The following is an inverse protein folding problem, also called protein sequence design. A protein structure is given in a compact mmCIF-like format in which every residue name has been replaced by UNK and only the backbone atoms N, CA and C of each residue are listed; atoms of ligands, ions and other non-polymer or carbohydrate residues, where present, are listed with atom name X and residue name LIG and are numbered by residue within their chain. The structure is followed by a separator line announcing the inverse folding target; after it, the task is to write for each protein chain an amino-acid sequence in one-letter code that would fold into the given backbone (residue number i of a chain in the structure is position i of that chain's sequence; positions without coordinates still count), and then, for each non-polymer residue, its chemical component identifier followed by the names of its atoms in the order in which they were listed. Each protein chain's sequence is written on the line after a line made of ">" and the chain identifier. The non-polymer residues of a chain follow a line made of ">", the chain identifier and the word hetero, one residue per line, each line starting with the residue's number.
data_IF_898256663705
#
_entry.id   IF_898256663705
#
_cell.length_a   1.000
_cell.length_b   1.000
_cell.length_c   1.000
_cell.angle_alpha   90.00
_cell.angle_beta   90.00
_cell.angle_gamma   90.00
#
_symmetry.space_group_name_H-M   'P 1'
#
loop_
_entity.id
_entity.type
_entity.pdbx_description
1 polymer ?
#
# COMPACT_ATOMS: atom_id res chain seq x y z
N UNK A 1 -50.23 5.95 15.62
CA UNK A 1 -49.59 6.62 14.69
C UNK A 1 -48.57 5.81 14.41
N UNK A 2 -48.77 5.30 12.83
CA UNK A 2 -47.48 4.31 12.78
C UNK A 2 -46.48 5.33 12.04
N UNK A 3 -45.01 5.34 12.15
CA UNK A 3 -44.01 6.07 11.68
C UNK A 3 -43.87 5.25 10.32
N UNK A 4 -43.30 6.04 9.28
CA UNK A 4 -43.03 5.92 8.01
C UNK A 4 -42.02 4.91 7.80
N UNK A 5 -41.89 3.75 7.06
CA UNK A 5 -40.93 2.97 6.82
C UNK A 5 -39.39 3.10 6.32
N UNK A 6 -38.36 3.48 6.59
CA UNK A 6 -37.14 3.82 6.32
C UNK A 6 -37.15 2.67 4.86
N UNK A 7 -36.26 3.51 3.92
CA UNK A 7 -35.94 3.23 2.46
C UNK A 7 -34.43 2.24 2.41
N UNK A 8 -34.90 0.83 2.78
CA UNK A 8 -34.15 -0.05 2.75
C UNK A 8 -33.74 -0.17 1.20
N UNK A 9 -32.86 0.53 0.30
CA UNK A 9 -32.52 0.50 -0.83
C UNK A 9 -32.04 -1.15 -1.41
N UNK A 10 -32.74 -1.94 -1.44
CA UNK A 10 -32.77 -3.26 -2.39
C UNK A 10 -32.07 -3.08 -3.60
N UNK A 11 -30.92 -2.82 -4.00
CA UNK A 11 -30.04 -3.04 -5.04
C UNK A 11 -29.90 -4.44 -5.61
N UNK A 12 -30.23 -5.66 -4.80
CA UNK A 12 -29.74 -6.87 -5.38
C UNK A 12 -31.12 -7.95 -6.40
N UNK A 13 -32.20 -7.02 -5.99
CA UNK A 13 -33.44 -7.96 -7.06
C UNK A 13 -33.46 -7.53 -8.66
N UNK A 14 -32.23 -6.17 -9.08
CA UNK A 14 -32.81 -5.69 -10.30
C UNK A 14 -32.21 -6.37 -11.12
N UNK A 15 -31.35 -7.97 -11.16
CA UNK A 15 -31.31 -8.89 -12.28
C UNK A 15 -31.97 -9.60 -12.68
N UNK A 16 -33.19 -10.25 -12.09
CA UNK A 16 -33.86 -11.04 -12.48
C UNK A 16 -34.61 -10.73 -13.69
N UNK A 17 -34.87 -9.84 -14.49
CA UNK A 17 -34.97 -9.75 -15.94
C UNK A 17 -34.19 -9.93 -17.04
N UNK A 18 -33.04 -9.96 -16.44
CA UNK A 18 -31.81 -10.31 -17.58
C UNK A 18 -31.55 -11.72 -18.14
N UNK A 19 -32.13 -12.47 -16.76
CA UNK A 19 -31.68 -14.21 -17.41
C UNK A 19 -33.15 -14.41 -18.49
N UNK A 20 -34.19 -13.99 -18.73
CA UNK A 20 -34.81 -14.56 -19.43
C UNK A 20 -35.28 -13.84 -20.82
N UNK A 21 -33.48 -13.16 -21.26
CA UNK A 21 -33.10 -12.43 -23.00
C UNK A 21 -32.78 -13.22 -23.96
N UNK A 22 -33.12 -13.24 -24.84
CA UNK A 22 -32.12 -14.31 -26.08
C UNK A 22 -30.65 -13.72 -26.01
N UNK A 23 -29.53 -14.83 -26.27
CA UNK A 23 -28.38 -13.69 -26.57
C UNK A 23 -28.59 -12.52 -27.45
N UNK A 24 -29.11 -12.95 -28.68
CA UNK A 24 -29.44 -11.80 -29.87
C UNK A 24 -30.37 -10.68 -29.71
N UNK A 25 -30.52 -10.91 -28.64
CA UNK A 25 -31.33 -9.28 -27.71
C UNK A 25 -30.32 -8.37 -26.77
N UNK A 26 -29.40 -9.65 -25.83
CA UNK A 26 -28.73 -9.41 -24.93
C UNK A 26 -27.19 -8.53 -25.82
N UNK A 27 -27.01 -8.87 -27.05
CA UNK A 27 -25.57 -8.42 -27.34
C UNK A 27 -25.75 -6.99 -27.84
N UNK A 28 -27.24 -6.32 -28.48
CA UNK A 28 -27.38 -5.05 -28.69
C UNK A 28 -27.38 -3.99 -27.15
N UNK A 29 -28.08 -4.66 -26.37
CA UNK A 29 -28.31 -4.57 -24.91
C UNK A 29 -27.28 -4.12 -24.15
N UNK A 30 -25.79 -4.92 -24.28
CA UNK A 30 -24.25 -4.43 -23.74
C UNK A 30 -23.84 -3.98 -24.75
N UNK A 31 -24.12 -3.82 -25.99
CA UNK A 31 -23.19 -2.63 -26.66
C UNK A 31 -23.49 -1.39 -26.30
N UNK A 32 -25.01 -1.16 -26.07
CA UNK A 32 -25.64 0.06 -25.68
C UNK A 32 -25.35 0.22 -24.19
N UNK A 33 -25.21 -0.32 -23.08
CA UNK A 33 -24.83 -0.43 -21.80
C UNK A 33 -23.50 -0.32 -22.02
N UNK A 34 -22.75 -0.78 -22.79
CA UNK A 34 -21.19 -0.08 -22.98
C UNK A 34 -20.74 1.15 -23.61
N UNK A 35 -21.40 1.80 -24.23
CA UNK A 35 -21.65 3.12 -24.84
C UNK A 35 -22.51 4.19 -23.95
N UNK A 36 -23.27 3.81 -23.13
CA UNK A 36 -23.53 4.75 -22.12
C UNK A 36 -22.59 4.92 -20.86
N UNK A 37 -22.23 3.68 -20.58
CA UNK A 37 -20.86 3.94 -19.75
C UNK A 37 -19.57 4.71 -19.89
N UNK A 38 -19.16 4.43 -21.24
CA UNK A 38 -18.11 5.22 -22.08
C UNK A 38 -18.59 7.07 -22.02
N UNK A 39 -20.04 7.22 -22.71
CA UNK A 39 -20.18 8.67 -22.65
C UNK A 39 -20.41 9.16 -21.22
N UNK A 40 -20.57 8.45 -20.44
CA UNK A 40 -20.78 8.92 -19.14
C UNK A 40 -19.46 8.93 -18.55
N UNK A 41 -18.20 8.18 -18.55
CA UNK A 41 -16.89 8.35 -18.25
C UNK A 41 -16.45 9.44 -18.79
N UNK A 42 -16.53 9.58 -20.68
CA UNK A 42 -15.67 10.70 -20.95
C UNK A 42 -16.84 12.31 -19.87
N UNK A 43 -17.88 11.93 -19.83
CA UNK A 43 -18.64 13.12 -19.01
C UNK A 43 -17.76 13.88 -18.14
N UNK A 44 -17.65 12.10 -17.19
CA UNK A 44 -17.27 12.29 -15.49
C UNK A 44 -15.80 13.07 -15.79
N UNK A 45 -14.52 12.56 -16.67
CA UNK A 45 -13.21 13.40 -16.88
C UNK A 45 -13.73 14.67 -17.15
N UNK A 46 -14.76 14.65 -18.50
CA UNK A 46 -14.72 16.27 -18.44
C UNK A 46 -15.04 17.16 -17.53
N UNK A 47 -16.15 16.94 -16.81
CA UNK A 47 -16.09 17.46 -15.30
C UNK A 47 -15.18 17.68 -14.48
N UNK A 48 -14.06 16.47 -14.44
CA UNK A 48 -12.99 16.09 -13.38
C UNK A 48 -12.14 17.80 -14.04
N UNK A 49 -11.70 17.67 -15.47
CA UNK A 49 -11.10 18.90 -16.31
C UNK A 49 -11.60 20.03 -15.68
N UNK A 50 -12.49 20.11 -16.17
CA UNK A 50 -13.46 21.77 -15.53
C UNK A 50 -13.40 22.17 -14.48
N UNK A 51 -13.42 21.33 -12.82
CA UNK A 51 -13.17 21.39 -12.01
C UNK A 51 -11.79 22.26 -11.65
N UNK A 52 -10.93 20.85 -12.21
CA UNK A 52 -9.25 21.54 -11.79
C UNK A 52 -8.83 22.48 -12.40
N UNK A 53 -9.27 22.65 -14.43
CA UNK A 53 -8.94 24.06 -14.29
C UNK A 53 -9.59 25.21 -13.82
N UNK A 54 -11.12 25.33 -12.92
CA UNK A 54 -11.30 26.57 -12.03
C UNK A 54 -10.85 26.34 -10.89
N UNK A 55 -9.95 25.54 -10.55
CA UNK A 55 -9.34 25.56 -9.21
C UNK A 55 -7.97 26.02 -9.64
N UNK A 56 -7.09 25.87 -10.71
CA UNK A 56 -6.04 26.61 -11.23
C UNK A 56 -6.50 27.91 -11.29
N UNK A 57 -7.60 28.39 -12.14
CA UNK A 57 -7.73 30.01 -12.34
C UNK A 57 -7.85 30.43 -11.11
N UNK A 58 -8.94 29.80 -9.90
CA UNK A 58 -8.67 30.18 -8.58
C UNK A 58 -7.38 30.75 -7.52
N UNK A 59 -7.08 29.66 -7.93
CA UNK A 59 -5.44 29.82 -7.70
C UNK A 59 -4.69 30.99 -7.75
N UNK A 60 -4.72 31.28 -9.47
CA UNK A 60 -3.73 32.22 -10.06
C UNK A 60 -4.52 33.58 -9.34
N UNK A 61 -5.84 33.36 -9.63
CA UNK A 61 -6.45 34.82 -8.68
C UNK A 61 -6.09 35.25 -7.32
N UNK A 62 -6.16 34.46 -6.56
CA UNK A 62 -5.60 34.47 -5.36
C UNK A 62 -4.18 35.26 -5.19
N UNK A 63 -3.45 34.65 -5.82
CA UNK A 63 -1.93 34.71 -6.13
C UNK A 63 -1.77 36.31 -6.67
N UNK A 64 -2.34 36.56 -7.99
CA UNK A 64 -2.99 38.01 -8.38
C UNK A 64 -3.34 39.32 -6.88
N UNK A 65 -4.46 38.74 -6.66
CA UNK A 65 -4.70 39.65 -5.59
C UNK A 65 -4.06 39.46 -4.33
N UNK A 66 -2.89 38.42 -4.23
CA UNK A 66 -1.94 38.49 -3.34
C UNK A 66 -1.00 39.86 -3.47
N UNK A 67 -0.08 40.06 -4.95
CA UNK A 67 0.42 40.50 -5.60
C UNK A 67 0.38 42.38 -5.58
N UNK A 68 -1.33 42.38 -5.72
CA UNK A 68 -1.89 43.32 -6.16
C UNK A 68 -2.86 43.90 -4.70
N UNK A 69 -2.32 43.66 -4.02
CA UNK A 69 -2.76 44.64 -2.59
C UNK A 69 -1.60 45.12 -1.78
N UNK A 70 -1.51 46.49 -1.71
CA UNK A 70 -0.19 47.22 -1.57
C UNK A 70 -0.40 46.94 -0.54
N UNK A 71 1.08 46.86 0.55
CA UNK A 71 1.58 46.69 1.54
C UNK A 71 1.14 47.39 2.37
N UNK A 72 -0.36 46.87 3.36
CA UNK A 72 -0.79 47.91 4.31
C UNK A 72 0.30 48.12 5.39
N UNK A 73 1.19 49.01 5.38
CA UNK A 73 2.21 49.47 6.24
C UNK A 73 1.54 49.64 7.42
N UNK A 74 1.80 49.06 8.73
CA UNK A 74 1.22 49.14 10.04
C UNK A 74 1.87 50.39 10.67
N UNK A 75 0.57 51.18 10.61
CA UNK A 75 0.89 52.67 11.58
C UNK A 75 1.40 52.60 13.29
N UNK A 76 2.75 53.02 12.49
CA UNK A 76 3.74 53.17 13.57
C UNK A 76 3.98 55.09 13.39
N UNK A 77 2.91 55.56 14.35
CA UNK A 77 3.15 57.13 14.71
C UNK A 77 4.31 57.38 15.12
N UNK A 78 5.27 57.64 14.41
CA UNK A 78 6.06 59.15 15.00
C UNK A 78 6.58 60.05 13.63
N UNK A 79 6.03 60.95 13.59
CA UNK A 79 6.85 62.11 12.95
C UNK A 79 7.96 62.47 12.85
N UNK A 80 8.81 62.23 11.89
CA UNK A 80 9.62 63.06 11.29
C UNK A 80 9.89 63.43 9.95
N UNK A 81 9.68 64.64 9.35
CA UNK A 81 9.22 65.49 8.37
C UNK A 81 10.85 65.43 7.94
N UNK A 82 11.19 64.73 7.29
CA UNK A 82 12.48 64.60 5.92
C UNK A 82 12.54 63.95 4.59
N UNK A 83 12.10 65.12 4.09
CA UNK A 83 12.67 65.60 2.39
C UNK A 83 12.26 64.41 1.44
N UNK A 84 10.98 64.59 0.51
CA UNK A 84 11.14 64.27 -0.96
C UNK A 84 12.68 63.59 -1.35
N UNK A 85 12.52 62.77 -2.56
CA UNK A 85 13.45 62.41 -3.07
C UNK A 85 14.59 60.60 -2.51
N UNK A 86 13.99 60.07 -2.43
CA UNK A 86 14.05 58.42 -2.86
C UNK A 86 12.99 57.73 -2.89
N UNK A 87 12.05 57.90 -3.94
CA UNK A 87 11.20 56.47 -4.07
C UNK A 87 11.55 55.23 -4.74
N UNK A 88 12.67 54.46 -3.67
CA UNK A 88 13.24 53.38 -3.94
C UNK A 88 12.25 52.00 -4.04
N UNK A 89 11.31 52.00 -4.93
CA UNK A 89 10.59 50.93 -5.19
C UNK A 89 11.32 50.25 -5.52
N UNK A 90 11.21 48.84 -4.25
CA UNK A 90 11.69 47.75 -3.75
C UNK A 90 11.67 46.60 -5.45
N UNK A 91 12.51 47.56 -6.48
CA UNK A 91 12.13 46.17 -7.62
C UNK A 91 13.40 45.36 -6.88
N UNK A 92 12.79 43.69 -7.16
CA UNK A 92 13.37 42.39 -6.60
C UNK A 92 14.74 42.70 -7.38
N UNK A 93 16.05 42.94 -7.04
CA UNK A 93 17.25 42.96 -7.39
C UNK A 93 16.99 42.28 -8.72
N UNK A 94 17.52 42.36 -9.56
CA UNK A 94 17.82 41.73 -11.18
C UNK A 94 18.68 40.59 -11.08
N UNK A 95 19.01 39.98 -10.15
CA UNK A 95 19.88 39.64 -9.83
C UNK A 95 18.90 37.92 -8.82
N UNK A 96 17.81 38.41 -8.09
CA UNK A 96 16.58 38.02 -7.25
C UNK A 96 15.93 37.12 -8.25
N UNK A 97 15.60 38.08 -9.30
CA UNK A 97 14.93 37.71 -10.37
C UNK A 97 15.04 36.85 -11.40
N UNK A 98 16.52 36.82 -11.55
CA UNK A 98 16.98 35.65 -12.70
C UNK A 98 17.45 34.63 -11.82
N UNK A 99 17.65 34.46 -10.55
CA UNK A 99 17.61 33.04 -9.54
C UNK A 99 16.97 32.65 -9.51
N UNK A 100 15.64 33.03 -9.47
CA UNK A 100 13.63 32.80 -9.32
C UNK A 100 13.86 31.49 -10.76
N UNK A 101 13.84 33.06 -12.20
CA UNK A 101 13.69 32.15 -12.98
C UNK A 101 14.78 30.61 -13.39
N UNK A 102 16.19 30.53 -12.90
CA UNK A 102 16.49 29.20 -13.21
C UNK A 102 15.79 28.40 -12.38
N UNK A 103 16.15 28.57 -10.83
CA UNK A 103 14.74 28.02 -10.29
C UNK A 103 13.83 27.21 -10.31
N UNK A 104 12.69 28.20 -11.86
CA UNK A 104 11.71 27.67 -12.07
C UNK A 104 11.94 27.04 -13.40
N UNK A 105 13.24 27.38 -14.39
CA UNK A 105 13.41 26.53 -15.34
C UNK A 105 13.72 25.01 -14.74
N UNK A 106 14.72 24.92 -13.92
CA UNK A 106 14.98 23.72 -13.21
C UNK A 106 13.78 23.10 -12.42
N UNK A 107 13.06 23.60 -12.64
CA UNK A 107 11.93 22.63 -11.75
C UNK A 107 11.04 22.67 -12.86
N UNK A 108 10.76 23.07 -13.97
CA UNK A 108 10.06 23.05 -15.33
C UNK A 108 10.83 21.66 -15.62
N UNK A 109 12.13 21.89 -15.87
CA UNK A 109 12.77 20.38 -16.80
C UNK A 109 12.36 19.07 -15.42
N UNK A 110 12.38 19.16 -14.43
CA UNK A 110 12.31 17.98 -13.74
C UNK A 110 11.14 17.85 -13.74
N UNK A 111 9.91 18.53 -13.79
CA UNK A 111 8.51 18.42 -14.07
C UNK A 111 7.93 17.29 -15.59
N UNK A 112 8.92 17.93 -16.57
CA UNK A 112 8.89 17.45 -17.92
C UNK A 112 9.29 16.07 -17.85
N UNK A 113 10.37 15.37 -16.78
CA UNK A 113 10.97 14.19 -17.32
C UNK A 113 10.44 13.52 -15.89
N UNK A 114 9.54 13.90 -14.85
CA UNK A 114 8.80 12.73 -14.41
C UNK A 114 7.22 12.61 -14.93
N UNK A 115 6.50 13.50 -15.98
CA UNK A 115 5.49 13.37 -16.78
C UNK A 115 6.11 12.35 -18.23
N UNK A 116 7.72 12.31 -17.93
CA UNK A 116 8.53 11.89 -19.27
C UNK A 116 7.80 10.00 -18.85
N UNK A 117 8.65 10.11 -17.40
CA UNK A 117 8.67 8.87 -16.81
C UNK A 117 7.26 8.10 -16.52
N UNK A 118 6.75 8.65 -16.39
CA UNK A 118 5.18 8.05 -15.72
C UNK A 118 4.53 7.90 -17.15
N UNK A 119 4.53 8.56 -18.35
CA UNK A 119 4.22 8.25 -19.58
C UNK A 119 5.00 6.55 -20.19
N UNK A 120 6.03 6.32 -19.90
CA UNK A 120 6.99 5.64 -19.97
C UNK A 120 6.95 4.42 -19.23
N UNK A 121 6.17 4.89 -18.13
CA UNK A 121 5.75 3.60 -17.22
C UNK A 121 4.52 2.92 -17.86
N UNK A 122 3.55 3.89 -18.09
CA UNK A 122 2.22 3.81 -18.13
C UNK A 122 2.41 2.69 -20.24
N UNK A 123 3.00 3.00 -20.79
CA UNK A 123 3.46 2.80 -22.05
C UNK A 123 3.71 0.86 -21.83
N UNK A 124 4.58 0.90 -20.95
CA UNK A 124 5.39 -0.04 -20.16
C UNK A 124 3.68 -1.11 -20.24
N UNK A 125 3.57 -0.47 -19.06
CA UNK A 125 1.61 -1.28 -18.37
C UNK A 125 0.86 -1.83 -19.59
N UNK A 126 0.79 -0.77 -20.23
CA UNK A 126 -0.15 -1.74 -21.33
C UNK A 126 0.57 -1.85 -22.43
N UNK A 127 0.92 -3.36 -21.47
CA UNK A 127 2.03 -4.81 -22.42
C UNK A 127 0.89 -5.33 -23.37
N UNK A 128 0.92 -4.75 -24.76
CA UNK A 128 0.13 -5.32 -25.84
C UNK A 128 0.46 -6.54 -25.74
N UNK A 129 1.40 -7.17 -25.61
CA UNK A 129 1.75 -8.94 -25.31
C UNK A 129 1.16 -9.18 -24.95
N UNK A 130 0.16 -9.15 -23.35
CA UNK A 130 -0.86 -9.64 -22.88
C UNK A 130 -1.72 -9.44 -22.99
N UNK A 131 -2.40 -8.39 -23.52
CA UNK A 131 -3.44 -8.08 -24.13
C UNK A 131 -3.71 -9.03 -25.52
N UNK A 132 -2.36 -9.61 -26.17
CA UNK A 132 -2.58 -9.84 -27.54
C UNK A 132 -2.71 -11.56 -27.19
N UNK A 133 -2.32 -12.10 -25.68
CA UNK A 133 -1.79 -13.63 -25.49
C UNK A 133 -3.46 -13.93 -24.83
N UNK A 134 -4.17 -12.53 -24.17
CA UNK A 134 -5.42 -13.21 -23.96
C UNK A 134 -6.08 -13.40 -25.12
N UNK A 135 -6.45 -12.27 -26.09
CA UNK A 135 -7.03 -12.40 -27.05
C UNK A 135 -6.83 -13.93 -28.01
N UNK A 136 -5.51 -14.61 -27.69
CA UNK A 136 -5.44 -16.00 -28.90
C UNK A 136 -6.09 -16.87 -27.03
N UNK A 137 -5.83 -16.50 -26.41
CA UNK A 137 -6.43 -18.09 -25.09
C UNK A 137 -8.11 -17.58 -25.55
N UNK A 138 -8.55 -16.56 -25.69
CA UNK A 138 -9.93 -16.22 -25.90
C UNK A 138 -10.71 -16.53 -27.18
N UNK A 139 -9.40 -16.74 -28.27
CA UNK A 139 -10.23 -17.61 -29.90
C UNK A 139 -10.17 -19.32 -29.76
N UNK A 140 -8.90 -19.75 -28.87
CA UNK A 140 -8.64 -21.09 -28.43
C UNK A 140 -9.88 -21.39 -27.86
N UNK A 141 -10.25 -20.41 -26.45
CA UNK A 141 -11.45 -21.05 -25.58
C UNK A 141 -13.13 -21.44 -26.67
N UNK A 142 -12.97 -20.15 -27.25
CA UNK A 142 -13.99 -19.85 -28.21
C UNK A 142 -14.26 -21.74 -29.29
N UNK A 143 -12.94 -21.69 -29.65
CA UNK A 143 -12.95 -23.14 -30.73
C UNK A 143 -13.28 -24.29 -30.24
N UNK A 144 -13.04 -24.49 -28.93
CA UNK A 144 -13.26 -25.49 -27.98
C UNK A 144 -14.58 -25.84 -27.72
N UNK A 145 -15.27 -24.20 -27.44
CA UNK A 145 -16.69 -24.30 -26.83
C UNK A 145 -17.36 -24.76 -28.09
N UNK A 146 -17.16 -24.57 -29.13
CA UNK A 146 -17.53 -24.85 -30.49
C UNK A 146 -17.39 -26.26 -31.11
N UNK A 147 -16.37 -26.73 -31.02
CA UNK A 147 -16.07 -28.42 -31.39
C UNK A 147 -16.96 -29.05 -30.17
N UNK A 148 -16.94 -28.50 -28.70
CA UNK A 148 -17.96 -29.46 -27.86
C UNK A 148 -19.10 -29.58 -28.41
N UNK A 149 -19.85 -28.29 -28.66
CA UNK A 149 -21.59 -27.72 -29.09
C UNK A 149 -21.73 -28.67 -30.37
N UNK A 150 -21.03 -28.74 -31.48
CA UNK A 150 -20.99 -29.42 -32.43
C UNK A 150 -21.02 -31.39 -32.04
N UNK A 151 -20.27 -31.31 -31.08
CA UNK A 151 -20.25 -32.99 -30.42
C UNK A 151 -21.21 -33.23 -29.79
N UNK A 152 -21.98 -32.11 -29.36
CA UNK A 152 -23.06 -32.73 -28.40
C UNK A 152 -24.63 -32.66 -29.58
N UNK A 153 -24.02 -31.95 -30.44
CA UNK A 153 -25.23 -32.32 -31.48
C UNK A 153 -25.21 -33.16 -32.18
N UNK A 154 -23.98 -33.68 -32.46
CA UNK A 154 -23.74 -35.09 -32.83
C UNK A 154 -24.31 -36.09 -32.34
N UNK A 155 -23.98 -35.79 -30.92
CA UNK A 155 -24.75 -37.37 -30.02
C UNK A 155 -25.93 -37.19 -29.61
N UNK A 156 -26.51 -35.70 -29.40
CA UNK A 156 -28.14 -35.82 -30.17
C UNK A 156 -28.74 -36.59 -30.96
N UNK A 157 -28.28 -36.22 -32.22
CA UNK A 157 -28.77 -36.63 -33.15
C UNK A 157 -28.69 -38.44 -33.85
N UNK A 158 -27.31 -38.68 -33.18
CA UNK A 158 -27.47 -40.17 -32.99
C UNK A 158 -28.04 -40.78 -32.10
N UNK A 159 -28.38 -40.19 -30.53
CA UNK A 159 -28.96 -40.43 -29.71
C UNK A 159 -30.76 -40.41 -30.54
N UNK A 160 -31.04 -40.01 -31.21
CA UNK A 160 -32.56 -39.85 -31.80
C UNK A 160 -32.64 -40.86 -32.53
N UNK A 161 -31.80 -41.45 -33.72
CA UNK A 161 -31.39 -42.66 -34.59
C UNK A 161 -31.44 -43.74 -33.93
N UNK A 162 -30.94 -43.78 -32.85
CA UNK A 162 -30.87 -44.57 -31.90
C UNK A 162 -32.26 -45.15 -30.99
N UNK A 163 -33.13 -44.42 -30.84
CA UNK A 163 -34.32 -44.52 -30.23
C UNK A 163 -35.99 -45.24 -31.32
N UNK A 164 -35.53 -45.38 -32.45
CA UNK A 164 -36.22 -46.34 -33.74
C UNK A 164 -36.12 -47.48 -33.94
N UNK A 165 -35.71 -48.32 -33.14
CA UNK A 165 -35.73 -49.88 -33.45
C UNK A 165 -36.95 -50.04 -33.03
N UNK A 166 -38.29 -49.85 -34.15
CA UNK A 166 -39.27 -50.87 -34.27
C UNK A 166 -39.03 -52.60 -33.34
N UNK A 167 -39.27 -53.04 -32.25
CA UNK A 167 -39.25 -54.34 -32.22
C UNK A 167 -40.31 -54.66 -31.42
N UNK A 168 -41.65 -55.35 -31.77
CA UNK A 168 -42.15 -56.26 -32.01
C UNK A 168 -41.55 -57.88 -31.73
N UNK A 169 -41.64 -58.32 -30.44
CA UNK A 169 -41.95 -59.89 -30.46
C UNK A 169 -41.54 -60.16 -28.81
N UNK A 170 -42.16 -61.92 -28.59
CA UNK A 170 -42.18 -62.89 -27.89
C UNK A 170 -41.95 -62.11 -25.98
N UNK A 171 -43.28 -62.72 -25.18
CA UNK A 171 -43.45 -62.60 -23.86
C UNK A 171 -42.39 -63.35 -22.68
N UNK A 172 -41.31 -64.02 -22.98
CA UNK A 172 -40.38 -64.36 -22.38
C UNK A 172 -39.11 -64.20 -21.84
N UNK A 173 -39.18 -62.56 -22.32
CA UNK A 173 -37.26 -62.11 -21.31
C UNK A 173 -37.75 -60.87 -20.63
N UNK A 174 -38.92 -60.70 -20.35
CA UNK A 174 -39.20 -59.32 -19.66
C UNK A 174 -38.85 -59.00 -18.34
N UNK A 175 -38.37 -59.89 -17.40
CA UNK A 175 -37.66 -59.95 -16.15
C UNK A 175 -36.13 -60.08 -16.56
N UNK A 176 -35.41 -60.12 -17.37
CA UNK A 176 -34.26 -59.43 -17.58
C UNK A 176 -34.19 -58.19 -17.65
N UNK A 177 -35.21 -57.53 -18.55
CA UNK A 177 -35.57 -56.57 -19.60
C UNK A 177 -35.32 -55.58 -18.02
N UNK A 178 -36.32 -55.96 -17.03
CA UNK A 178 -36.86 -55.38 -16.00
C UNK A 178 -35.69 -54.90 -15.12
N UNK A 179 -35.14 -55.78 -14.65
CA UNK A 179 -33.67 -55.97 -13.73
C UNK A 179 -32.66 -54.93 -14.31
N UNK A 180 -32.40 -54.67 -16.05
CA UNK A 180 -31.87 -53.80 -16.28
C UNK A 180 -32.34 -52.09 -16.32
N UNK A 181 -33.37 -51.90 -16.29
CA UNK A 181 -34.43 -50.83 -16.48
C UNK A 181 -34.12 -50.46 -15.19
N UNK A 182 -34.46 -50.87 -14.18
CA UNK A 182 -34.03 -50.76 -12.69
C UNK A 182 -32.43 -50.51 -12.50
N UNK A 183 -31.80 -51.00 -12.91
CA UNK A 183 -30.09 -50.65 -12.67
C UNK A 183 -29.78 -49.48 -13.65
N UNK A 184 -30.93 -49.04 -14.72
CA UNK A 184 -30.19 -48.14 -15.27
C UNK A 184 -31.15 -46.66 -14.30
N UNK A 185 -32.12 -47.05 -13.75
CA UNK A 185 -32.61 -45.86 -13.26
C UNK A 185 -31.70 -45.34 -12.18
N UNK A 186 -31.30 -46.79 -11.40
CA UNK A 186 -30.55 -46.44 -10.15
C UNK A 186 -29.34 -45.85 -10.47
N UNK A 187 -28.66 -45.81 -11.42
CA UNK A 187 -27.21 -45.46 -12.13
C UNK A 187 -27.64 -43.69 -12.27
N UNK A 188 -28.72 -43.74 -13.09
CA UNK A 188 -29.39 -42.24 -13.21
C UNK A 188 -29.16 -41.49 -12.47
N UNK A 189 -30.19 -42.05 -11.43
CA UNK A 189 -30.63 -40.58 -10.23
C UNK A 189 -29.49 -40.83 -9.70
N UNK A 190 -28.02 -41.70 -9.31
CA UNK A 190 -26.79 -41.66 -9.00
C UNK A 190 -25.97 -40.58 -9.82
N UNK A 191 -26.53 -40.66 -11.05
CA UNK A 191 -25.21 -39.37 -11.84
C UNK A 191 -25.89 -38.04 -11.52
N UNK A 192 -26.97 -38.19 -11.04
CA UNK A 192 -28.10 -36.99 -10.90
C UNK A 192 -27.79 -36.27 -9.23
N UNK A 193 -27.37 -37.02 -8.68
CA UNK A 193 -26.99 -36.87 -7.49
C UNK A 193 -25.69 -36.12 -7.65
N UNK A 194 -24.76 -37.37 -8.27
CA UNK A 194 -23.25 -36.76 -8.06
C UNK A 194 -23.26 -35.24 -8.96
N UNK A 195 -23.88 -35.22 -9.76
CA UNK A 195 -23.94 -33.56 -10.78
C UNK A 195 -24.47 -32.64 -9.53
N UNK A 196 -25.38 -33.10 -8.34
CA UNK A 196 -25.98 -31.72 -7.25
C UNK A 196 -25.08 -31.78 -6.69
N UNK A 197 -24.26 -32.69 -6.30
CA UNK A 197 -23.24 -32.28 -5.49
C UNK A 197 -21.69 -31.65 -6.63
N UNK A 198 -21.67 -31.86 -7.47
CA UNK A 198 -20.63 -31.36 -7.97
C UNK A 198 -21.28 -29.85 -7.77
N UNK A 199 -22.24 -29.33 -8.52
CA UNK A 199 -22.69 -28.04 -8.48
C UNK A 199 -23.04 -27.09 -7.34
N UNK A 200 -22.98 -27.99 -5.95
CA UNK A 200 -23.23 -27.65 -4.91
C UNK A 200 -21.31 -27.07 -4.55
N UNK A 201 -20.35 -27.90 -5.01
CA UNK A 201 -18.93 -27.53 -4.49
C UNK A 201 -18.57 -26.58 -5.29
N UNK A 202 -19.42 -26.33 -6.80
CA UNK A 202 -18.76 -25.32 -7.32
C UNK A 202 -19.56 -24.38 -7.07
N UNK A 203 -20.54 -23.90 -6.30
CA UNK A 203 -20.98 -22.78 -5.63
C UNK A 203 -20.32 -22.35 -4.61
N UNK A 204 -19.72 -23.28 -3.78
CA UNK A 204 -19.44 -23.11 -2.55
C UNK A 204 -17.51 -21.97 -3.12
N UNK A 205 -17.44 -22.97 -3.86
CA UNK A 205 -15.72 -22.32 -4.60
C UNK A 205 -15.96 -21.33 -5.07
N UNK A 206 -17.17 -20.66 -5.97
CA UNK A 206 -17.25 -19.50 -6.53
C UNK A 206 -17.40 -18.74 -5.31
N UNK A 207 -17.94 -18.47 -4.39
CA UNK A 207 -18.43 -17.87 -3.27
C UNK A 207 -16.89 -17.53 -2.48
N UNK A 208 -16.38 -18.73 -2.00
CA UNK A 208 -14.99 -18.23 -1.40
C UNK A 208 -13.85 -17.73 -2.39
N UNK A 209 -13.94 -18.14 -3.91
CA UNK A 209 -13.32 -17.01 -4.47
C UNK A 209 -13.81 -15.57 -4.19
N UNK A 210 -15.24 -14.90 -4.50
CA UNK A 210 -15.70 -14.26 -4.44
C UNK A 210 -15.19 -13.20 -2.86
N UNK A 211 -15.19 -14.14 -1.64
CA UNK A 211 -14.26 -13.70 -0.78
C UNK A 211 -12.87 -12.72 -0.82
N UNK A 212 -12.22 -13.88 -1.40
CA UNK A 212 -10.96 -13.84 -1.58
C UNK A 212 -10.58 -12.43 -2.56
N UNK A 213 -11.18 -12.43 -3.79
CA UNK A 213 -11.05 -11.36 -4.47
C UNK A 213 -11.30 -10.13 -4.45
N UNK A 214 -12.31 -9.99 -2.92
CA UNK A 214 -12.77 -8.69 -2.21
C UNK A 214 -11.49 -8.04 -1.13
N UNK A 215 -10.98 -9.42 -0.30
CA UNK A 215 -10.18 -9.18 0.46
C UNK A 215 -8.80 -8.62 0.07
N UNK A 216 -8.26 -9.50 -0.69
CA UNK A 216 -7.08 -8.66 -2.08
C UNK A 216 -7.93 -7.27 -2.61
N UNK A 217 -9.03 -7.04 -2.67
CA UNK A 217 -9.73 -5.55 -2.99
C UNK A 217 -9.15 -4.30 -1.81
N UNK A 218 -9.41 -4.97 -0.55
CA UNK A 218 -9.02 -4.30 0.52
C UNK A 218 -8.13 -4.18 0.89
N UNK A 219 -7.35 -5.00 0.92
CA UNK A 219 -5.63 -5.16 1.09
C UNK A 219 -5.05 -4.08 0.45
N UNK A 220 -5.31 -4.14 -1.46
CA UNK A 220 -4.93 -3.12 -2.47
C UNK A 220 -5.05 -2.05 -2.18
N UNK A 221 -6.57 -1.72 -1.43
CA UNK A 221 -7.08 -0.09 -0.88
C UNK A 221 -6.04 0.48 0.33
N UNK A 222 -5.60 -0.73 1.14
CA UNK A 222 -4.94 0.04 2.15
C UNK A 222 -3.23 0.04 1.88
N UNK A 223 -2.81 -0.31 1.36
CA UNK A 223 -1.46 -0.38 0.34
C UNK A 223 -1.16 0.74 -0.43
N UNK A 224 -2.65 1.15 -1.30
CA UNK A 224 -2.32 2.59 -1.47
C UNK A 224 -2.39 3.82 -0.74
N UNK A 225 -3.12 3.22 0.35
CA UNK A 225 -3.06 4.48 1.40
C UNK A 225 -1.88 4.67 2.55
N UNK A 226 -1.01 3.29 2.40
CA UNK A 226 -0.12 3.33 2.94
C UNK A 226 1.15 4.22 2.12
N UNK A 227 1.29 3.62 0.81
CA UNK A 227 1.62 4.73 -0.23
C UNK A 227 1.27 6.14 0.18
N UNK A 228 0.20 6.47 0.03
CA UNK A 228 -0.13 8.29 0.43
C UNK A 228 0.92 8.89 1.82
N UNK A 229 0.85 7.92 2.74
CA UNK A 229 1.41 8.10 4.10
C UNK A 229 2.89 8.14 3.87
N UNK A 230 3.28 7.18 3.14
CA UNK A 230 4.59 7.35 2.75
C UNK A 230 5.19 8.76 1.97
N UNK A 231 4.17 9.24 0.86
CA UNK A 231 4.92 10.49 0.11
C UNK A 231 4.94 11.60 0.96
N UNK A 232 3.62 11.46 2.13
CA UNK A 232 3.62 12.55 3.26
C UNK A 232 5.07 12.96 3.84
N UNK A 233 5.14 11.53 4.42
CA UNK A 233 6.45 11.14 5.28
C UNK A 233 8.05 11.94 4.60
N UNK A 234 7.65 11.50 3.02
CA UNK A 234 9.34 11.77 2.54
C UNK A 234 9.13 13.53 2.23
N UNK A 235 7.67 13.92 1.83
CA UNK A 235 7.56 15.70 2.15
C UNK A 235 8.22 16.19 3.45
N UNK A 236 7.69 15.57 4.26
CA UNK A 236 7.97 16.05 5.90
C UNK A 236 9.44 16.08 6.16
N UNK A 237 9.91 14.51 5.86
CA UNK A 237 11.47 14.66 5.80
C UNK A 237 12.25 15.79 4.83
N UNK A 238 11.71 16.12 3.76
CA UNK A 238 12.63 17.38 2.78
C UNK A 238 12.47 18.45 3.57
N UNK A 239 11.07 18.80 4.00
CA UNK A 239 10.86 20.18 4.74
C UNK A 239 11.78 20.33 6.10
N UNK A 240 12.26 19.45 6.87
CA UNK A 240 12.93 18.92 7.65
C UNK A 240 13.89 18.75 6.94
N UNK A 241 14.93 18.28 5.88
CA UNK A 241 16.44 18.60 5.71
C UNK A 241 16.17 20.20 5.31
N UNK A 242 15.55 20.83 4.42
CA UNK A 242 15.54 21.95 4.14
C UNK A 242 15.59 23.40 5.54
N UNK A 243 14.77 23.25 7.00
CA UNK A 243 14.69 23.82 7.80
C UNK A 243 16.65 23.64 8.31
N UNK A 244 16.60 22.30 8.06
CA UNK A 244 18.24 21.84 9.20
C UNK A 244 19.27 22.75 8.21
N UNK A 245 19.50 22.90 6.97
CA UNK A 245 20.25 23.61 5.95
C UNK A 245 19.99 25.04 6.06
N UNK A 246 18.91 25.57 6.55
CA UNK A 246 18.82 27.25 6.82
C UNK A 246 19.64 27.38 8.65
N UNK A 247 19.06 26.36 9.19
CA UNK A 247 19.60 26.80 10.89
C UNK A 247 21.40 26.56 10.52
N UNK A 248 22.08 25.92 9.27
CA UNK A 248 23.19 25.61 9.41
C UNK A 248 23.85 27.52 8.56
N UNK A 249 23.19 28.01 8.00
CA UNK A 249 23.35 28.96 7.13
C UNK A 249 23.20 29.78 8.10
N UNK A 250 21.92 30.29 9.17
CA UNK A 250 21.82 30.96 10.05
C UNK A 250 23.72 31.14 10.90
N UNK A 251 23.88 29.72 11.63
CA UNK A 251 25.09 29.25 12.19
C UNK A 251 26.18 29.75 11.24
N UNK A 252 26.34 29.93 10.35
CA UNK A 252 27.80 30.59 9.69
C UNK A 252 27.70 32.00 9.56
N UNK A 253 26.14 32.45 9.20
CA UNK A 253 26.75 34.35 9.74
C UNK A 253 26.58 34.75 11.03
N UNK A 254 25.98 33.62 11.81
CA UNK A 254 26.28 34.00 13.05
C UNK A 254 28.17 34.02 13.03
N UNK A 255 28.68 33.28 12.73
CA UNK A 255 29.86 32.88 12.98
C UNK A 255 30.76 34.41 12.16
N UNK A 256 30.55 34.62 11.26
CA UNK A 256 30.90 35.33 10.38
C UNK A 256 30.81 36.62 10.96
N UNK A 257 29.49 37.16 11.44
CA UNK A 257 29.24 38.25 12.81
C UNK A 257 30.00 38.29 13.99
N UNK A 258 30.40 37.17 14.56
CA UNK A 258 31.30 36.86 15.47
C UNK A 258 32.67 37.29 15.11
N UNK A 259 33.05 36.80 14.02
CA UNK A 259 34.93 37.15 13.42
C UNK A 259 34.61 38.55 13.13
N UNK A 260 33.63 39.44 12.90
CA UNK A 260 33.87 40.65 12.78
C UNK A 260 33.79 41.57 13.91
N UNK A 261 33.02 41.31 15.02
CA UNK A 261 32.95 42.02 16.06
C UNK A 261 34.09 41.46 16.80
N UNK A 262 35.07 40.56 16.35
CA UNK A 262 36.27 40.38 17.06
C UNK A 262 37.26 40.98 17.05
N UNK A 263 36.79 41.35 15.31
CA UNK A 263 37.97 42.18 14.79
C UNK A 263 37.96 43.83 14.63
N UNK A 264 36.89 44.17 15.09
CA UNK A 264 36.42 45.63 15.41
C UNK A 264 36.91 45.26 17.12
N UNK A 265 36.38 44.51 17.93
CA UNK A 265 37.50 44.87 19.42
C UNK A 265 39.14 44.62 19.36
N UNK A 266 39.82 43.93 18.41
CA UNK A 266 40.98 43.56 18.50
C UNK A 266 42.09 44.11 18.29
N UNK A 267 41.75 46.15 17.86
CA UNK A 267 42.50 47.57 17.47
C UNK A 267 42.76 47.91 18.81
N UNK A 268 43.85 47.42 19.32
CA UNK A 268 43.97 47.39 21.16
C UNK A 268 45.09 48.80 20.95
N UNK A 269 44.13 49.86 20.60
CA UNK A 269 44.74 51.26 21.38
C UNK A 269 44.47 51.52 22.75
N UNK A 270 45.57 50.78 23.68
CA UNK A 270 45.95 51.56 25.07
C UNK A 270 44.74 52.36 25.60
N UNK A 271 43.58 51.85 26.68
CA UNK A 271 42.98 52.39 27.30
C UNK A 271 43.10 51.21 28.30
N UNK A 272 42.97 51.45 30.05
CA UNK A 272 43.56 50.49 31.01
C UNK A 272 41.78 50.11 31.87
N UNK A 273 41.22 48.54 31.87
CA UNK A 273 40.93 48.16 33.08
C UNK A 273 39.62 49.25 33.40
N UNK A 274 37.96 48.24 32.92
CA UNK A 274 37.13 47.66 33.57
C UNK A 274 37.03 46.36 33.34
N UNK A 275 36.50 45.86 34.48
CA UNK A 275 36.14 44.06 34.29
C UNK A 275 35.10 44.34 33.81
N UNK A 276 34.53 43.98 32.18
CA UNK A 276 33.59 44.22 31.75
C UNK A 276 33.40 42.93 32.16
N UNK A 277 31.99 41.92 32.36
CA UNK A 277 31.43 41.00 32.93
C UNK A 277 31.18 40.84 31.52
N UNK A 278 31.49 39.51 30.87
CA UNK A 278 31.37 39.20 29.37
C UNK A 278 29.84 39.15 29.53
N UNK A 279 29.03 39.49 28.33
CA UNK A 279 27.46 39.23 28.36
C UNK A 279 26.95 38.08 27.47
N UNK A 280 28.06 37.62 27.05
CA UNK A 280 28.05 35.97 27.26
C UNK A 280 27.78 35.35 28.50
N UNK A 281 28.11 35.86 29.43
CA UNK A 281 28.35 34.67 30.78
C UNK A 281 27.06 35.13 31.46
N UNK A 282 26.38 36.08 31.30
CA UNK A 282 24.99 36.59 31.49
C UNK A 282 24.03 35.61 30.99
N UNK A 283 24.33 35.95 29.71
CA UNK A 283 23.11 35.11 28.82
C UNK A 283 23.30 33.07 28.70
N UNK A 284 24.68 33.32 29.54
CA UNK A 284 24.56 31.46 29.91
C UNK A 284 23.86 30.74 31.40
N UNK A 285 23.99 32.27 31.91
CA UNK A 285 23.26 32.41 33.43
C UNK A 285 21.89 32.03 33.20
N UNK A 286 21.95 33.03 31.90
CA UNK A 286 19.66 33.29 32.19
C UNK A 286 19.46 31.90 30.73
N UNK A 287 20.26 31.22 30.49
CA UNK A 287 19.82 30.05 29.26
C UNK A 287 19.96 29.20 29.87
N UNK A 288 20.55 28.90 31.46
CA UNK A 288 20.31 27.41 31.87
C UNK A 288 19.46 27.52 32.83
N UNK A 289 18.79 29.07 33.26
CA UNK A 289 17.69 28.80 34.03
C UNK A 289 16.45 28.95 33.77
N UNK A 290 16.00 29.24 32.68
CA UNK A 290 14.59 29.18 32.33
C UNK A 290 14.91 29.71 29.92
N UNK A 291 15.20 28.29 29.69
CA UNK A 291 15.34 27.83 28.32
C UNK A 291 14.13 28.37 28.18
N UNK A 292 12.82 27.90 28.44
CA UNK A 292 11.61 27.93 27.64
C UNK A 292 11.17 29.72 27.48
N UNK A 293 11.58 30.31 28.61
CA UNK A 293 11.36 31.90 28.06
C UNK A 293 11.90 32.60 27.23
N UNK A 294 13.48 32.02 26.65
CA UNK A 294 14.35 32.65 25.47
C UNK A 294 13.64 31.74 24.42
N UNK A 295 12.92 30.84 24.46
CA UNK A 295 12.94 29.86 23.04
C UNK A 295 11.47 30.82 22.93
N UNK A 296 10.67 31.02 23.83
CA UNK A 296 9.09 31.75 23.76
C UNK A 296 9.57 32.94 22.78
N UNK A 297 10.59 33.64 23.30
CA UNK A 297 10.70 35.09 22.62
C UNK A 297 11.65 35.21 21.75
N UNK A 298 12.57 34.25 21.28
CA UNK A 298 13.20 34.16 19.82
C UNK A 298 12.41 33.30 19.27
N UNK A 299 11.42 32.57 19.08
CA UNK A 299 10.84 31.51 17.89
C UNK A 299 9.28 32.61 17.98
N UNK A 300 8.88 33.46 19.03
CA UNK A 300 7.66 33.95 18.97
C UNK A 300 6.27 32.79 18.89
N UNK A 301 6.81 31.58 19.79
CA UNK A 301 5.70 30.69 20.08
C UNK A 301 5.40 30.93 21.32
N UNK A 302 4.28 30.68 21.67
CA UNK A 302 3.64 30.65 23.09
C UNK A 302 4.52 30.07 24.32
N UNK A 303 4.57 31.05 25.49
CA UNK A 303 5.48 30.23 26.70
C UNK A 303 4.81 28.53 26.73
N UNK A 304 3.32 28.64 27.11
CA UNK A 304 2.57 27.58 27.33
C UNK A 304 3.00 26.31 26.09
N UNK A 305 2.83 26.39 24.80
CA UNK A 305 3.30 25.46 23.50
C UNK A 305 4.32 24.78 24.05
N UNK A 306 5.60 26.05 24.38
CA UNK A 306 6.86 25.54 24.81
C UNK A 306 7.23 24.88 25.60
N UNK A 307 6.55 25.09 26.63
CA UNK A 307 6.24 24.02 28.27
C UNK A 307 5.57 22.80 27.79
N UNK A 308 4.69 22.43 27.04
CA UNK A 308 3.63 21.45 26.87
C UNK A 308 4.46 20.70 25.97
N UNK A 309 5.53 20.99 25.05
CA UNK A 309 6.25 20.32 24.18
C UNK A 309 7.53 19.28 24.84
N UNK A 310 7.70 20.06 26.13
CA UNK A 310 9.28 19.78 26.88
C UNK A 310 8.11 18.79 27.91
N UNK A 311 7.30 18.55 28.68
CA UNK A 311 6.56 17.80 29.22
C UNK A 311 6.22 16.71 28.77
N UNK A 312 5.62 17.09 27.07
CA UNK A 312 5.10 15.73 25.80
C UNK A 312 6.69 14.84 26.05
N UNK A 313 7.85 15.50 25.48
CA UNK A 313 9.25 14.52 25.35
C UNK A 313 9.96 13.73 26.73
N UNK A 314 9.51 14.75 27.92
CA UNK A 314 9.70 13.79 29.41
C UNK A 314 9.05 13.06 29.49
N UNK A 315 7.66 12.63 29.43
CA UNK A 315 6.49 12.20 29.00
C UNK A 315 6.73 10.77 28.01
N UNK A 316 7.92 10.80 26.73
CA UNK A 316 8.17 9.51 26.00
C UNK A 316 9.22 9.37 26.50
N UNK A 317 10.35 10.11 27.37
CA UNK A 317 11.50 9.33 28.07
C UNK A 317 11.20 8.52 29.46
N UNK A 318 10.09 9.31 29.73
CA UNK A 318 9.81 8.38 31.31
C UNK A 318 9.02 6.76 30.51
N UNK A 319 8.40 6.64 29.30
CA UNK A 319 7.79 5.85 28.88
C UNK A 319 8.76 4.58 28.48
N UNK A 320 9.66 5.54 27.73
CA UNK A 320 10.79 4.54 26.78
C UNK A 320 11.70 3.75 28.36
N UNK A 321 12.03 4.56 29.32
CA UNK A 321 12.85 3.94 30.24
C UNK A 321 11.96 2.87 31.18
N UNK A 322 10.30 3.28 31.28
CA UNK A 322 10.09 1.98 31.88
C UNK A 322 9.53 1.02 31.11
N UNK A 323 9.85 1.08 29.87
CA UNK A 323 9.70 -0.27 28.86
C UNK A 323 10.86 -1.21 28.65
N UNK A 324 11.82 -0.49 29.47
CA UNK A 324 13.37 -1.28 29.35
C UNK A 324 13.55 -1.81 30.74
N UNK A 325 12.75 -1.58 31.79
CA UNK A 325 12.83 -2.08 32.85
C UNK A 325 11.75 -3.08 33.72
N UNK A 326 10.95 -3.82 32.99
CA UNK A 326 9.91 -4.80 32.87
C UNK A 326 10.59 -6.33 32.21
N UNK A 327 11.99 -6.31 32.34
CA UNK A 327 12.71 -7.32 32.04
C UNK A 327 12.62 -7.55 33.20
N UNK A 328 12.33 -9.26 33.70
CA UNK A 328 12.34 -9.92 34.99
C UNK A 328 13.16 -10.92 35.07
N UNK A 329 13.98 -10.44 36.12
CA UNK A 329 15.27 -11.24 37.30
C UNK A 329 14.83 -12.34 37.39
N UNK A 330 16.27 -13.33 36.87
CA UNK A 330 15.99 -14.85 37.31
C UNK A 330 14.60 -15.66 38.10
N UNK A 331 14.91 -16.55 37.23
CA UNK A 331 15.17 -18.06 37.91
C UNK A 331 16.12 -18.89 37.19
N UNK A 332 16.84 -19.09 37.51
CA UNK A 332 18.48 -19.35 37.08
C UNK A 332 18.52 -21.02 36.81
N UNK A 333 18.34 -21.35 35.55
CA UNK A 333 18.97 -23.16 35.41
C UNK A 333 19.40 -22.77 34.55
N UNK A 334 21.00 -23.76 34.28
CA UNK A 334 21.23 -24.17 33.14
C UNK A 334 20.87 -24.85 31.80
N UNK A 335 19.97 -24.60 30.97
CA UNK A 335 19.83 -25.22 30.01
C UNK A 335 20.91 -25.14 28.56
N UNK A 336 21.92 -25.50 28.47
CA UNK A 336 22.83 -25.19 27.64
C UNK A 336 23.02 -26.85 26.61
N UNK A 337 21.55 -27.30 26.36
CA UNK A 337 21.53 -28.95 25.77
C UNK A 337 20.71 -29.09 24.88
N UNK A 338 19.52 -28.21 24.70
CA UNK A 338 18.48 -28.27 23.76
C UNK A 338 18.63 -27.62 22.19
N UNK A 339 19.01 -26.94 22.00
CA UNK A 339 18.96 -26.49 20.36
C UNK A 339 20.19 -27.10 19.83
N UNK A 340 20.83 -28.28 19.95
CA UNK A 340 21.44 -29.33 19.45
C UNK A 340 20.36 -29.94 18.65
N UNK A 341 19.81 -30.32 18.91
CA UNK A 341 18.77 -31.57 18.77
C UNK A 341 17.86 -31.50 17.53
N UNK A 342 17.80 -30.02 17.18
CA UNK A 342 16.24 -30.01 16.04
C UNK A 342 16.71 -29.98 15.01
N UNK A 343 17.97 -29.45 14.37
CA UNK A 343 18.74 -29.24 13.13
C UNK A 343 19.15 -30.99 12.46
N UNK A 344 19.13 -32.28 13.33
CA UNK A 344 19.69 -33.41 12.89
C UNK A 344 18.49 -34.07 11.99
N UNK A 345 17.07 -33.55 12.18
CA UNK A 345 16.04 -34.28 11.70
C UNK A 345 15.42 -34.11 10.04
N UNK A 346 16.00 -33.05 9.78
CA UNK A 346 15.50 -32.42 8.54
C UNK A 346 16.10 -32.55 7.20
N UNK A 347 17.12 -33.87 6.97
CA UNK A 347 18.05 -34.21 6.07
C UNK A 347 17.89 -35.76 5.54
N UNK A 348 16.92 -36.55 5.86
CA UNK A 348 16.52 -38.18 5.71
C UNK A 348 15.26 -38.23 5.22
N UNK A 349 14.60 -37.14 4.74
CA UNK A 349 12.84 -37.44 3.97
C UNK A 349 12.81 -37.19 2.73
N UNK A 350 14.05 -37.71 1.72
CA UNK A 350 14.08 -37.31 0.51
C UNK A 350 14.97 -38.77 -0.38
N UNK A 351 14.98 -39.38 0.15
CA UNK A 351 15.40 -40.87 -0.85
C UNK A 351 14.51 -41.86 -0.59
N UNK A 352 13.84 -41.82 -1.59
CA UNK A 352 13.45 -43.62 -2.38
C UNK A 352 11.98 -44.07 -1.42
N UNK A 353 11.54 -44.63 -2.57
CA UNK A 353 10.39 -45.16 -2.59
C UNK A 353 10.46 -46.46 -2.05
N UNK A 354 9.92 -47.14 -1.00
CA UNK A 354 10.16 -48.48 -0.74
C UNK A 354 8.79 -49.09 -0.16
N UNK A 355 8.12 -49.81 -1.14
CA UNK A 355 6.68 -50.61 -0.27
C UNK A 355 6.84 -51.72 0.48
N UNK A 356 6.24 -51.10 1.55
CA UNK A 356 6.26 -52.49 2.58
C UNK A 356 6.80 -52.38 4.13
N UNK A 357 5.06 -52.14 4.49
CA UNK A 357 5.56 -52.26 6.01
C UNK A 357 3.96 -52.37 6.97
N UNK A 358 3.80 -53.52 7.79
CA UNK A 358 2.55 -54.29 7.75
C UNK A 358 1.67 -53.51 8.79
N UNK A 359 0.56 -53.75 8.43
CA UNK A 359 -0.74 -53.60 9.60
C UNK A 359 -0.86 -54.72 10.38
N UNK A 360 -0.53 -53.84 11.93
CA UNK A 360 -0.48 -54.96 12.99
C UNK A 360 -1.30 -53.80 13.38
N UNK A 361 -2.06 -53.96 14.14
CA UNK A 361 -3.35 -53.90 15.38
C UNK A 361 -2.81 -53.81 16.49
N UNK A 362 -1.78 -52.29 16.92
CA UNK A 362 -1.54 -52.09 18.27
C UNK A 362 -2.85 -51.54 19.49
N UNK A 363 -3.55 -50.76 19.05
CA UNK A 363 -4.47 -50.06 20.15
C UNK A 363 -5.79 -50.34 20.59
N UNK A 364 -5.56 -51.79 21.28
CA UNK A 364 -7.38 -51.89 21.58
C UNK A 364 -8.60 -50.56 22.28
N UNK A 365 -9.21 -50.71 21.51
CA UNK A 365 -10.56 -49.47 21.80
C UNK A 365 -10.57 -49.31 23.02
N UNK A 366 -10.28 -47.76 22.77
CA UNK A 366 -10.56 -46.40 23.78
C UNK A 366 -11.84 -45.82 23.63
N UNK A 367 -12.87 -45.70 24.68
CA UNK A 367 -13.67 -45.36 24.59
C UNK A 367 -14.14 -44.07 23.65
N UNK A 368 -15.06 -43.81 22.37
CA UNK A 368 -15.42 -42.78 21.97
C UNK A 368 -16.32 -41.64 22.29
N UNK A 369 -15.95 -41.03 23.57
CA UNK A 369 -16.85 -39.99 24.17
C UNK A 369 -15.88 -38.48 24.01
N UNK A 370 -16.47 -37.49 22.53
CA UNK A 370 -16.96 -36.71 22.44
C UNK A 370 -15.63 -35.69 22.87
N UNK A 371 -14.32 -35.82 22.19
CA UNK A 371 -14.34 -33.92 21.91
C UNK A 371 -13.87 -33.46 20.79
N UNK A 372 -15.00 -33.12 20.42
CA UNK A 372 -15.27 -32.37 19.23
C UNK A 372 -14.54 -30.93 19.42
N UNK A 373 -13.50 -30.98 19.83
CA UNK A 373 -12.63 -30.00 19.66
C UNK A 373 -12.98 -29.30 18.35
N UNK A 374 -13.50 -28.31 17.87
CA UNK A 374 -13.87 -27.13 17.07
C UNK A 374 -12.53 -26.44 16.53
N UNK A 375 -11.55 -27.46 15.22
CA UNK A 375 -10.42 -27.52 14.29
C UNK A 375 -11.19 -26.21 13.61
N UNK A 376 -11.14 -24.62 14.35
CA UNK A 376 -10.90 -24.06 13.25
C UNK A 376 -10.09 -23.97 12.34
N UNK A 377 -10.54 -24.03 10.91
CA UNK A 377 -9.77 -23.76 10.00
C UNK A 377 -8.84 -22.83 9.89
N UNK A 378 -7.38 -23.26 10.83
CA UNK A 378 -6.54 -21.92 10.60
C UNK A 378 -5.94 -21.54 9.45
N UNK A 379 -5.91 -20.16 9.50
CA UNK A 379 -6.11 -19.64 7.81
C UNK A 379 -4.86 -19.93 7.49
N UNK A 380 -5.12 -20.31 6.05
CA UNK A 380 -4.01 -20.34 4.83
C UNK A 380 -3.15 -18.83 5.01
N UNK A 381 -3.03 -17.95 5.41
CA UNK A 381 -3.00 -16.93 5.57
C UNK A 381 -1.75 -16.84 6.49
N UNK A 382 -1.56 -17.60 7.45
CA UNK A 382 -0.84 -17.79 8.47
C UNK A 382 0.28 -19.04 8.22
N UNK A 383 -0.33 -19.24 7.16
CA UNK A 383 0.82 -20.75 6.79
C UNK A 383 1.76 -19.63 5.86
N UNK A 384 0.89 -18.97 5.25
CA UNK A 384 1.77 -18.19 3.57
C UNK A 384 2.45 -17.09 4.30
N UNK A 385 2.13 -16.20 5.53
CA UNK A 385 3.10 -15.64 6.66
C UNK A 385 4.62 -16.00 6.85
N UNK A 386 4.20 -17.40 7.59
CA UNK A 386 5.09 -18.24 7.96
C UNK A 386 6.49 -17.93 7.02
N UNK A 387 5.62 -19.32 6.10
CA UNK A 387 6.30 -19.07 4.84
C UNK A 387 7.31 -17.80 4.53
N UNK A 388 6.67 -16.82 4.37
CA UNK A 388 7.00 -15.00 3.90
C UNK A 388 8.59 -14.47 4.91
N UNK A 389 8.03 -15.03 6.03
CA UNK A 389 9.25 -14.27 6.80
C UNK A 389 10.66 -15.56 6.81
N UNK A 390 9.87 -16.74 6.76
CA UNK A 390 11.12 -17.96 6.88
C UNK A 390 11.88 -17.37 5.07
N UNK A 391 11.43 -17.11 3.97
CA UNK A 391 12.28 -16.92 2.93
C UNK A 391 13.18 -15.07 3.28
N UNK A 392 12.38 -14.44 3.90
CA UNK A 392 12.84 -12.87 4.11
C UNK A 392 14.12 -13.34 5.30
N UNK A 393 14.12 -14.05 6.40
CA UNK A 393 15.28 -14.71 7.33
C UNK A 393 16.36 -15.40 6.32
N UNK A 394 16.01 -15.80 5.17
CA UNK A 394 16.75 -16.64 4.14
C UNK A 394 17.98 -15.71 3.62
N UNK A 395 16.50 -14.47 2.99
CA UNK A 395 17.29 -13.53 1.87
C UNK A 395 18.35 -12.51 2.94
N UNK A 396 17.72 -12.06 4.00
CA UNK A 396 18.42 -11.72 5.13
C UNK A 396 19.61 -12.20 5.32
N UNK A 397 19.93 -13.78 5.93
CA UNK A 397 21.13 -14.55 5.77
C UNK A 397 22.37 -13.93 4.64
N UNK A 398 21.31 -14.28 3.42
CA UNK A 398 22.36 -14.31 1.96
C UNK A 398 22.70 -12.91 1.80
N UNK A 399 22.17 -11.85 1.98
CA UNK A 399 22.54 -10.63 2.30
C UNK A 399 23.66 -10.04 3.23
N UNK A 400 24.05 -10.63 4.29
CA UNK A 400 24.98 -10.26 5.11
C UNK A 400 26.10 -11.01 4.88
N UNK A 401 25.83 -12.22 4.53
CA UNK A 401 26.77 -12.82 3.77
C UNK A 401 27.68 -12.18 2.51
N UNK A 402 26.80 -11.31 1.81
CA UNK A 402 27.18 -10.82 0.52
C UNK A 402 27.54 -9.44 1.33
N UNK A 403 27.55 -8.85 2.11
CA UNK A 403 28.17 -7.73 2.80
C UNK A 403 29.62 -7.80 2.94
N UNK A 404 29.34 -9.07 4.09
CA UNK A 404 30.94 -9.50 4.44
C UNK A 404 31.44 -10.01 3.66
N UNK A 405 31.23 -10.80 2.51
CA UNK A 405 31.98 -10.63 1.23
C UNK A 405 33.04 -9.99 0.26
N UNK A 406 31.76 -9.32 0.68
CA UNK A 406 32.13 -7.45 -0.89
C UNK A 406 33.36 -6.93 0.63
N UNK A 407 33.07 -6.77 1.91
CA UNK A 407 33.82 -6.41 2.67
C UNK A 407 35.27 -6.53 2.70
N UNK A 408 35.87 -7.83 2.86
CA UNK A 408 36.99 -8.63 2.98
C UNK A 408 37.13 -8.74 1.34
N UNK A 409 36.71 -8.69 0.36
CA UNK A 409 37.27 -8.29 -0.99
C UNK A 409 37.74 -6.77 -1.22
N UNK A 410 37.19 -6.34 -0.92
CA UNK A 410 37.82 -4.42 -0.37
C UNK A 410 38.74 -4.51 0.34
N UNK A 411 38.51 -4.92 1.52
CA UNK A 411 39.74 -4.71 2.31
C UNK A 411 40.89 -5.34 1.57
N UNK A 412 41.01 -6.76 0.74
CA UNK A 412 41.93 -7.28 -0.24
C UNK A 412 42.80 -6.81 -1.11
N UNK A 413 41.75 -5.99 -1.64
CA UNK A 413 41.91 -5.07 -2.75
C UNK A 413 42.84 -3.79 -2.46
N UNK A 414 42.93 -3.28 -1.33
CA UNK A 414 43.19 -2.31 -0.61
C UNK A 414 44.42 -2.20 0.13
N UNK A 415 44.53 -4.21 0.56
CA UNK A 415 45.90 -3.84 1.41
C UNK A 415 46.85 -4.81 0.83
N UNK A 416 46.25 -5.31 -0.34
CA UNK A 416 47.57 -6.42 -1.53
C UNK A 416 46.54 -8.04 -0.83
N UNK A 417 47.44 -8.03 -2.24
CA UNK A 417 47.77 -10.23 -2.16
C UNK A 417 48.62 -10.37 -0.90
#
# INVERSE_FOLDING_TARGET
>A
MPGPPSPTHSFVSSFSWMAEKTSSELIPMLKNAYHTLKDKEKAELGKSLLEHNLQLKSSYDSLLKKSTTPPISPSSSTSTKFTDKDDMRFIPSHTACEAMIDVLEKKNVELTRKIELTVKAQEELKHPKNIKRLKDEICFLKSQLDIASTKIQELQDMRSRQKHPKVRRAPEKEEEEEDVIERLYETLDQKREEKASVHRSKLELESKLAVTLKDLCELKRQYDSFQFTLQDFEQLQQAYERQKAHVEELKSSLEEHRVMVQKLNGEPDSVPLVPNMSLLSELEYHWLKSPSVILSKVTGLDQQVIDEAFDFMSQIEASSQSASSSSHPASSQPASSYLSSVYSLADDLLSSPDDRYPTLDLYPHLPTRLCFLELEPLNFIERLKNHIQKLFNLVWKWCRFSMVLTTVLVISAWQGP
#
